data_IF_408178055489
#
_entry.id   IF_408178055489
#
_cell.length_a   1.000
_cell.length_b   1.000
_cell.length_c   1.000
_cell.angle_alpha   90.00
_cell.angle_beta   90.00
_cell.angle_gamma   90.00
#
_symmetry.space_group_name_H-M   'P 1'
#
loop_
_entity.id
_entity.type
_entity.pdbx_description
1 polymer ?
#
# COMPACT_ATOMS: atom_id res chain seq x y z
N UNK A 1 -15.67 11.81 -13.19
CA UNK A 1 -14.57 12.12 -11.65
C UNK A 1 -14.81 13.65 -11.63
N UNK A 2 -15.51 14.26 -10.43
CA UNK A 2 -14.98 15.76 -10.91
C UNK A 2 -13.99 16.28 -9.93
N UNK A 3 -13.54 15.77 -8.88
CA UNK A 3 -11.85 16.34 -8.68
C UNK A 3 -11.70 16.09 -9.49
N UNK A 4 -11.01 15.18 -10.73
CA UNK A 4 -10.32 15.15 -11.60
C UNK A 4 -10.71 16.65 -12.87
N UNK A 5 -11.72 16.97 -12.76
CA UNK A 5 -12.02 17.76 -13.70
C UNK A 5 -11.73 19.16 -13.22
N UNK A 6 -11.83 19.21 -11.59
CA UNK A 6 -11.15 20.46 -10.91
C UNK A 6 -10.32 20.58 -10.84
N UNK A 7 -9.32 19.82 -11.02
CA UNK A 7 -8.01 19.51 -10.92
C UNK A 7 -6.84 19.25 -11.58
N UNK A 8 -7.72 19.28 -13.17
CA UNK A 8 -7.19 19.60 -14.32
C UNK A 8 -6.25 18.14 -14.87
N UNK A 9 -6.45 17.31 -13.89
CA UNK A 9 -5.48 15.98 -14.04
C UNK A 9 -6.01 14.93 -14.80
N UNK A 10 -5.22 15.18 -16.29
CA UNK A 10 -5.26 14.13 -17.47
C UNK A 10 -4.52 12.80 -17.04
N UNK A 11 -3.82 12.62 -16.33
CA UNK A 11 -3.12 11.64 -15.81
C UNK A 11 -3.87 10.60 -15.07
N UNK A 12 -4.67 10.62 -14.60
CA UNK A 12 -5.12 9.86 -13.77
C UNK A 12 -6.21 8.86 -14.00
N UNK A 13 -6.47 7.38 -14.42
CA UNK A 13 -7.58 7.19 -14.49
C UNK A 13 -8.36 6.57 -13.51
N UNK A 14 -9.92 7.10 -12.92
CA UNK A 14 -10.95 6.34 -12.20
C UNK A 14 -11.14 5.05 -12.37
N UNK A 15 -11.17 4.39 -11.36
CA UNK A 15 -11.57 2.63 -11.44
C UNK A 15 -12.78 2.56 -10.39
N UNK A 16 -13.90 2.00 -10.75
CA UNK A 16 -14.65 1.30 -9.84
C UNK A 16 -14.06 -0.07 -9.96
N UNK A 17 -13.68 -0.40 -8.62
CA UNK A 17 -13.33 -1.80 -8.36
C UNK A 17 -13.11 -2.46 -6.94
N UNK A 18 -13.01 -3.38 -6.72
CA UNK A 18 -12.53 -4.30 -5.36
C UNK A 18 -10.81 -3.99 -5.77
N UNK A 19 -10.23 -3.69 -4.64
CA UNK A 19 -9.00 -3.38 -4.82
C UNK A 19 -8.46 -4.45 -4.35
N UNK A 20 -8.99 -5.92 -3.94
CA UNK A 20 -9.22 -7.62 -3.86
C UNK A 20 -8.97 -7.81 -5.10
N UNK A 21 -9.39 -7.39 -6.29
CA UNK A 21 -10.12 -7.96 -7.76
C UNK A 21 -9.22 -7.11 -7.98
N UNK A 22 -8.60 -6.26 -7.77
CA UNK A 22 -7.56 -6.09 -9.26
C UNK A 22 -6.32 -6.20 -10.15
N UNK A 23 -6.06 -7.64 -9.68
CA UNK A 23 -5.32 -8.48 -10.40
C UNK A 23 -6.32 -9.24 -11.88
N UNK A 24 -7.58 -9.06 -11.38
CA UNK A 24 -8.31 -9.31 -12.67
C UNK A 24 -8.72 -8.41 -13.96
N UNK A 25 -8.44 -7.63 -13.31
CA UNK A 25 -8.70 -5.94 -14.43
C UNK A 25 -7.07 -5.29 -14.89
N UNK A 26 -6.09 -5.82 -14.01
CA UNK A 26 -4.84 -5.15 -14.40
C UNK A 26 -3.87 -6.12 -14.60
N UNK A 27 -2.81 -5.47 -15.37
CA UNK A 27 -1.44 -6.48 -16.05
C UNK A 27 -0.72 -6.76 -14.56
N UNK A 28 -0.18 -7.82 -14.29
CA UNK A 28 0.99 -7.61 -13.07
C UNK A 28 1.71 -7.08 -13.53
N UNK A 29 2.97 -7.03 -12.52
CA UNK A 29 3.79 -6.17 -12.61
C UNK A 29 4.32 -4.83 -13.14
N UNK A 30 2.70 -4.14 -13.49
CA UNK A 30 2.87 -2.69 -14.32
C UNK A 30 2.90 -1.72 -13.28
N UNK A 31 3.38 -1.60 -11.80
CA UNK A 31 3.27 -0.72 -10.93
C UNK A 31 4.45 -0.40 -10.69
N UNK A 32 5.15 0.93 -10.49
CA UNK A 32 5.97 1.13 -9.78
C UNK A 32 6.34 1.79 -8.88
N UNK A 33 4.96 2.21 -8.23
CA UNK A 33 4.60 2.68 -7.12
C UNK A 33 3.00 2.86 -6.60
N UNK A 34 2.77 1.87 -5.69
CA UNK A 34 1.49 1.31 -4.91
C UNK A 34 1.31 1.95 -3.47
N UNK A 35 0.19 2.86 -3.35
CA UNK A 35 -0.03 3.55 -2.09
C UNK A 35 -1.38 2.34 -1.32
N UNK A 36 -1.21 2.40 -0.47
CA UNK A 36 -2.44 1.15 0.70
C UNK A 36 -3.06 1.74 1.60
N UNK A 37 -3.68 3.60 1.83
CA UNK A 37 -3.78 4.37 2.84
C UNK A 37 -5.18 3.78 3.50
N UNK A 38 -5.19 2.46 3.53
CA UNK A 38 -6.44 1.86 4.39
C UNK A 38 -5.94 1.25 5.73
N UNK A 39 -5.73 1.65 6.67
CA UNK A 39 -4.79 1.60 8.03
C UNK A 39 -5.34 0.13 8.76
N UNK A 40 -6.64 -0.13 8.68
CA UNK A 40 -7.52 -0.79 9.25
C UNK A 40 -7.75 -2.17 9.37
N UNK A 41 -7.48 -2.43 7.66
CA UNK A 41 -7.82 -3.77 6.82
C UNK A 41 -7.04 -4.05 5.76
N UNK A 42 -5.19 -3.73 6.41
CA UNK A 42 -4.69 -3.38 4.61
C UNK A 42 -3.75 -5.05 4.89
N UNK A 43 -3.95 -5.79 5.64
CA UNK A 43 -3.23 -7.13 5.26
C UNK A 43 -3.55 -7.77 4.12
N UNK A 44 -5.18 -7.65 4.55
CA UNK A 44 -5.50 -8.83 3.04
C UNK A 44 -5.29 -8.45 1.34
N UNK A 45 -5.04 -6.95 1.06
CA UNK A 45 -4.62 -6.55 0.44
C UNK A 45 -3.48 -6.78 -0.38
N UNK A 46 -2.05 -7.08 0.61
CA UNK A 46 -0.59 -7.11 0.64
C UNK A 46 -0.85 -8.34 -1.11
N UNK A 47 -1.29 -9.33 -0.53
CA UNK A 47 -0.96 -10.32 -2.05
C UNK A 47 -1.48 -9.25 -3.31
N UNK A 48 -3.03 -8.80 -3.03
CA UNK A 48 -2.78 -8.02 -4.64
C UNK A 48 -1.55 -7.14 -5.06
N UNK A 49 -1.84 -6.07 -3.99
CA UNK A 49 -0.31 -5.22 -4.58
C UNK A 49 0.76 -5.74 -4.68
N UNK A 50 1.55 -6.72 -4.02
CA UNK A 50 2.81 -7.70 -4.34
C UNK A 50 2.63 -8.12 -5.90
N UNK A 51 1.38 -8.74 -6.25
CA UNK A 51 1.51 -9.09 -7.61
C UNK A 51 1.03 -7.49 -9.04
N UNK A 52 1.05 -6.81 -8.56
CA UNK A 52 0.90 -5.67 -9.41
C UNK A 52 2.35 -4.51 -9.38
N UNK A 53 2.90 -4.67 -8.22
CA UNK A 53 4.11 -4.31 -7.95
C UNK A 53 5.31 -4.53 -8.99
N UNK A 54 5.73 -4.06 -9.68
CA UNK A 54 6.83 -4.41 -10.24
C UNK A 54 8.13 -4.65 -9.11
N UNK A 55 8.53 -5.20 -9.95
CA UNK A 55 10.19 -5.80 -8.96
C UNK A 55 11.33 -4.19 -9.38
N UNK A 56 11.55 -3.69 -7.99
CA UNK A 56 12.49 -2.47 -7.62
C UNK A 56 11.01 -1.58 -7.19
N UNK A 57 9.89 -1.79 -7.55
CA UNK A 57 8.72 -0.97 -7.48
C UNK A 57 8.64 -0.44 -5.62
N UNK A 58 8.00 0.37 -5.45
CA UNK A 58 7.60 0.62 -3.84
C UNK A 58 6.27 0.62 -3.56
N UNK A 59 5.96 0.01 -2.42
CA UNK A 59 4.51 -0.16 -1.91
C UNK A 59 4.65 0.27 -0.43
N UNK A 60 3.50 1.42 -0.22
CA UNK A 60 3.53 2.36 0.56
C UNK A 60 2.40 2.18 1.28
N UNK A 61 3.00 1.49 2.48
CA UNK A 61 1.64 0.36 3.42
C UNK A 61 1.40 1.18 4.72
N UNK A 62 -0.25 1.56 4.66
CA UNK A 62 -0.30 1.75 5.89
C UNK A 62 -1.14 1.11 7.09
N UNK A 63 -1.18 1.28 7.96
CA UNK A 63 -1.57 0.38 8.85
C UNK A 63 -1.42 0.99 10.63
N UNK A 64 -2.20 0.62 11.35
CA UNK A 64 -2.48 0.52 12.75
C UNK A 64 -1.56 -0.25 13.40
N UNK A 65 -0.67 0.31 14.35
CA UNK A 65 -0.42 -0.53 15.70
C UNK A 65 0.35 -0.14 16.58
N UNK A 66 0.60 -1.07 17.71
CA UNK A 66 0.89 -0.27 18.75
C UNK A 66 2.14 -0.81 19.36
N UNK A 67 3.25 -0.81 18.57
CA UNK A 67 4.62 -0.93 18.65
C UNK A 67 5.25 -1.00 17.50
N UNK A 68 6.73 -0.66 17.87
CA UNK A 68 7.59 -0.64 16.61
C UNK A 68 7.60 -2.01 15.57
N UNK A 69 7.94 -2.12 14.40
CA UNK A 69 8.15 -3.18 13.64
C UNK A 69 6.77 -4.15 13.80
N UNK A 70 5.66 -3.98 14.67
CA UNK A 70 4.80 -5.02 14.83
C UNK A 70 4.14 -5.94 13.21
N UNK A 71 4.65 -4.82 12.33
CA UNK A 71 4.02 -5.85 10.51
C UNK A 71 5.33 -6.28 10.04
N UNK A 72 6.60 -6.38 10.97
CA UNK A 72 7.27 -6.82 10.23
C UNK A 72 7.50 -8.06 9.94
N UNK A 73 6.65 -8.99 10.34
CA UNK A 73 6.97 -10.36 10.83
C UNK A 73 6.14 -10.73 9.23
N UNK A 74 4.82 -10.40 8.94
CA UNK A 74 3.99 -10.64 8.10
C UNK A 74 4.51 -9.60 6.83
N UNK A 75 5.44 -8.80 6.48
CA UNK A 75 6.06 -7.98 5.63
C UNK A 75 6.86 -9.06 4.71
N UNK A 76 7.28 -9.57 5.83
CA UNK A 76 8.87 -10.54 5.38
C UNK A 76 8.82 -11.73 4.64
N UNK A 77 6.78 -12.09 4.61
CA UNK A 77 5.98 -13.68 4.24
C UNK A 77 6.82 -12.94 2.53
N UNK A 78 6.49 -11.69 1.95
CA UNK A 78 6.28 -10.99 0.95
C UNK A 78 7.51 -10.72 0.08
N UNK A 79 8.60 -10.03 0.55
CA UNK A 79 9.65 -9.65 0.28
C UNK A 79 11.04 -9.68 1.25
N UNK A 80 11.87 -9.89 0.48
CA UNK A 80 13.47 -9.61 1.51
C UNK A 80 14.22 -8.57 0.86
N UNK A 81 13.35 -7.89 0.24
CA UNK A 81 13.85 -6.44 -0.22
C UNK A 81 14.12 -5.58 1.17
N UNK A 82 14.49 -3.96 0.95
CA UNK A 82 14.43 -2.97 2.12
C UNK A 82 12.84 -2.93 2.66
N UNK A 83 12.69 -2.38 3.83
CA UNK A 83 11.56 -1.84 4.56
C UNK A 83 11.80 -1.18 5.40
N UNK A 84 11.41 -0.01 5.50
CA UNK A 84 11.64 1.31 6.12
C UNK A 84 10.26 1.83 7.10
N UNK A 85 10.31 2.47 8.33
CA UNK A 85 9.33 2.06 8.71
C UNK A 85 9.06 3.84 9.45
N UNK A 86 7.80 4.64 9.41
CA UNK A 86 8.02 5.72 9.85
C UNK A 86 7.04 5.39 10.54
N UNK A 87 6.50 6.74 11.83
CA UNK A 87 5.50 7.16 12.38
C UNK A 87 4.50 8.19 11.66
N UNK A 88 3.51 8.20 11.26
CA UNK A 88 2.67 9.04 10.48
C UNK A 88 2.03 9.97 11.89
N UNK A 89 1.25 9.57 12.54
CA UNK A 89 0.83 10.51 13.50
C UNK A 89 -0.19 9.63 14.97
N UNK A 90 -0.38 10.00 15.96
CA UNK A 90 -1.02 9.13 17.20
C UNK A 90 -2.51 8.90 16.27
N UNK A 91 -2.65 7.37 17.19
CA UNK A 91 -4.56 7.88 16.73
C UNK A 91 -5.12 7.16 17.88
N UNK A 92 -4.47 6.73 19.26
CA UNK A 92 -5.23 6.19 20.53
C UNK A 92 -3.78 6.45 21.38
N UNK A 93 -4.49 5.97 22.85
CA UNK A 93 -3.08 6.47 24.01
C UNK A 93 -1.62 5.15 23.59
N UNK A 94 -2.30 3.83 22.91
CA UNK A 94 -1.52 2.42 22.88
C UNK A 94 -1.40 2.28 21.45
N UNK A 95 -2.13 3.19 20.57
CA UNK A 95 -1.95 2.90 18.89
C UNK A 95 -1.31 4.33 17.96
N UNK A 96 -1.02 3.83 16.75
CA UNK A 96 -0.20 4.75 16.10
C UNK A 96 -0.49 4.47 14.57
N UNK A 97 -0.70 5.39 13.53
CA UNK A 97 -0.76 4.98 12.45
C UNK A 97 0.89 5.00 11.92
N UNK A 98 1.19 4.16 11.27
CA UNK A 98 2.33 3.80 10.73
C UNK A 98 2.18 3.72 9.17
N UNK A 99 3.58 3.94 8.61
CA UNK A 99 3.70 3.64 7.28
C UNK A 99 5.37 2.70 7.15
N UNK A 100 4.88 1.70 6.45
CA UNK A 100 6.24 0.92 6.01
C UNK A 100 6.24 1.38 4.39
N UNK A 101 7.54 1.71 3.64
CA UNK A 101 7.68 1.83 2.37
C UNK A 101 8.50 0.56 2.12
N UNK A 102 8.42 -0.45 1.42
CA UNK A 102 8.58 -1.90 1.17
C UNK A 102 9.08 -1.62 -0.45
N UNK A 103 10.28 -2.23 -0.64
CA UNK A 103 10.95 -2.66 -1.92
C UNK A 103 10.39 -3.88 -2.08
N UNK A 104 9.96 -4.10 -3.78
CA UNK A 104 9.75 -5.00 -4.19
C UNK A 104 10.85 -5.96 -4.53
N UNK A 105 11.17 -7.30 -4.84
CA UNK A 105 12.18 -7.99 -5.15
C UNK A 105 11.68 -8.87 -6.09
#
# INVERSE_FOLDING_TARGET
>A
CENLRINRADNVIPMLADALDLGGYLAPHSFDRIIMNLPMTSTAFLKTAFSLAKTGGVIHYYTLQSEKGEMLPVLREFTSGRIDEKIVRSYSPTQHHAVYDIVCE
#
